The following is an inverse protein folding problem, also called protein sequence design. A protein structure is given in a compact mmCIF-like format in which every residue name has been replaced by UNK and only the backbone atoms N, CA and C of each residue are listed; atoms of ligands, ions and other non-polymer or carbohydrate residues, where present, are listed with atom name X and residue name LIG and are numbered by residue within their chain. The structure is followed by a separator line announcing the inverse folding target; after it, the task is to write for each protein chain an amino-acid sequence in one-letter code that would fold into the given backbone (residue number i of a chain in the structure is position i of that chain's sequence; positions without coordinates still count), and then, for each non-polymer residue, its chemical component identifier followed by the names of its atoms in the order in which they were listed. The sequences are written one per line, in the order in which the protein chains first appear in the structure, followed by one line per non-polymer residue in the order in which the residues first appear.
data_IF_549599443266
#
_entry.id   IF_549599443266
#
_cell.length_a   1.000
_cell.length_b   1.000
_cell.length_c   1.000
_cell.angle_alpha   90.00
_cell.angle_beta   90.00
_cell.angle_gamma   90.00
#
_symmetry.space_group_name_H-M   'P 1'
#
loop_
_entity.id
_entity.type
_entity.pdbx_description
1 polymer ?
#
# COMPACT_ATOMS: atom_id res chain seq x y z
N UNK A 1 11.33 7.74 11.54
CA UNK A 1 9.93 6.39 11.31
C UNK A 1 8.78 7.08 11.59
N UNK A 2 7.74 6.88 10.59
CA UNK A 2 6.58 7.77 10.79
C UNK A 2 5.94 6.47 11.51
N UNK A 3 4.78 7.06 12.74
CA UNK A 3 4.33 6.55 13.97
C UNK A 3 3.05 5.50 13.18
N UNK A 4 3.05 4.11 14.15
CA UNK A 4 1.60 3.23 13.80
C UNK A 4 1.09 3.41 15.02
N UNK A 5 -0.25 3.22 15.08
CA UNK A 5 -1.00 2.48 16.11
C UNK A 5 -0.70 1.36 16.82
N UNK A 6 -1.00 1.38 18.12
CA UNK A 6 -0.56 -0.06 19.00
C UNK A 6 -0.59 -1.25 18.55
N UNK A 7 -1.76 -1.54 17.31
CA UNK A 7 -2.11 -2.57 17.07
C UNK A 7 -3.04 -2.66 15.30
N UNK A 8 -3.12 -3.26 14.70
CA UNK A 8 -3.39 -2.88 13.42
C UNK A 8 -5.03 -2.69 13.23
N UNK A 9 -4.96 -2.07 12.52
CA UNK A 9 -6.70 -2.05 12.63
C UNK A 9 -7.34 -3.27 11.80
N UNK A 10 -8.58 -3.83 12.47
CA UNK A 10 -9.31 -4.94 11.35
C UNK A 10 -10.35 -4.18 11.86
N UNK A 11 -11.69 -3.80 10.46
CA UNK A 11 -12.91 -2.96 10.08
C UNK A 11 -13.67 -3.55 10.92
N UNK A 12 -14.41 -3.32 12.06
CA UNK A 12 -15.10 -4.42 12.83
C UNK A 12 -15.10 -5.27 13.79
N UNK A 13 -13.58 -5.28 14.05
CA UNK A 13 -13.05 -6.12 15.66
C UNK A 13 -12.93 -5.28 16.34
N UNK A 14 -12.03 -3.47 15.93
CA UNK A 14 -11.69 -2.87 16.89
C UNK A 14 -11.61 -1.24 16.20
N UNK A 15 -11.22 -0.20 17.17
CA UNK A 15 -12.20 0.71 16.69
C UNK A 15 -10.88 1.44 15.27
N UNK A 16 -11.40 2.40 14.39
CA UNK A 16 -10.18 3.06 13.73
C UNK A 16 -9.40 4.31 14.49
N UNK A 17 -8.00 4.14 13.71
CA UNK A 17 -6.61 4.87 14.63
C UNK A 17 -7.16 5.96 14.18
N UNK A 18 -6.10 6.78 15.18
CA UNK A 18 -6.71 8.20 15.16
C UNK A 18 -5.99 9.02 13.83
N UNK A 19 -6.37 9.34 13.22
CA UNK A 19 -6.22 10.31 11.71
C UNK A 19 -4.91 10.95 11.97
N UNK A 20 -4.93 11.69 13.50
CA UNK A 20 -3.52 12.11 13.43
C UNK A 20 -2.50 11.62 13.88
N UNK A 21 -2.45 10.39 13.82
CA UNK A 21 -1.22 9.33 13.44
C UNK A 21 -0.62 9.48 12.11
N UNK A 22 -1.21 9.91 11.25
CA UNK A 22 -1.16 9.52 9.06
C UNK A 22 -0.72 11.17 8.90
N UNK A 23 -1.48 12.10 10.07
CA UNK A 23 -1.27 13.45 9.32
C UNK A 23 -0.02 13.92 9.00
N UNK A 24 0.44 13.77 9.70
CA UNK A 24 2.02 14.56 9.38
C UNK A 24 2.40 14.00 8.30
N UNK A 25 2.44 13.01 7.84
CA UNK A 25 2.85 11.97 6.88
C UNK A 25 2.01 12.29 5.25
N UNK A 26 1.38 13.03 5.63
CA UNK A 26 0.18 12.61 4.40
C UNK A 26 0.23 14.38 4.27
N UNK A 27 0.92 15.05 4.88
CA UNK A 27 0.38 16.84 4.42
C UNK A 27 1.47 17.41 3.55
N UNK A 28 0.85 18.17 3.01
CA UNK A 28 1.81 18.47 1.30
C UNK A 28 1.46 17.59 0.50
N UNK A 29 1.46 16.17 0.27
CA UNK A 29 1.58 15.14 -0.63
C UNK A 29 1.10 16.12 -2.33
N UNK A 30 -0.26 16.75 -2.41
CA UNK A 30 -0.37 17.28 -3.52
C UNK A 30 0.64 17.98 -4.16
N UNK A 31 1.66 18.80 -3.35
CA UNK A 31 2.10 19.79 -4.18
C UNK A 31 3.52 18.74 -4.54
N UNK A 32 3.99 17.59 -4.12
CA UNK A 32 5.02 16.97 -4.52
C UNK A 32 5.12 16.32 -5.78
N UNK A 33 6.58 16.22 -6.46
CA UNK A 33 6.69 15.45 -8.16
C UNK A 33 6.39 14.08 -7.46
N UNK A 34 6.03 12.95 -8.69
CA UNK A 34 6.17 11.70 -8.15
C UNK A 34 7.54 10.81 -7.53
N UNK A 35 9.09 11.58 -7.96
CA UNK A 35 10.28 11.60 -7.50
C UNK A 35 10.15 11.54 -5.76
N UNK A 36 9.76 12.67 -5.85
CA UNK A 36 9.72 13.39 -4.27
C UNK A 36 8.77 12.46 -3.31
N UNK A 37 7.42 12.04 -4.14
CA UNK A 37 6.33 11.12 -3.15
C UNK A 37 7.02 9.79 -3.43
N UNK A 38 8.07 9.07 -3.77
CA UNK A 38 8.54 7.85 -3.39
C UNK A 38 9.55 8.06 -2.20
N UNK A 39 10.05 9.40 -2.17
CA UNK A 39 11.09 9.70 -0.94
C UNK A 39 10.27 10.30 0.66
N UNK A 40 8.93 10.08 0.37
CA UNK A 40 8.25 10.55 1.85
C UNK A 40 8.04 9.87 2.43
N UNK A 41 8.09 10.56 3.66
CA UNK A 41 7.01 9.79 4.90
C UNK A 41 6.08 8.69 4.81
N UNK A 42 4.95 9.23 3.85
CA UNK A 42 4.09 8.76 3.30
C UNK A 42 4.40 6.59 2.98
N UNK A 43 4.95 7.12 2.12
CA UNK A 43 5.82 6.13 0.97
C UNK A 43 6.60 5.10 1.77
N UNK A 44 7.13 5.60 2.59
CA UNK A 44 7.86 4.59 3.50
C UNK A 44 7.40 4.35 4.82
N UNK A 45 6.41 5.07 5.32
CA UNK A 45 5.45 4.36 6.33
C UNK A 45 4.52 3.32 5.52
N UNK A 46 4.22 3.36 4.33
CA UNK A 46 3.36 2.47 4.27
C UNK A 46 3.97 0.87 3.79
N UNK A 47 5.06 1.03 3.79
CA UNK A 47 6.39 0.22 3.53
C UNK A 47 6.35 -1.00 4.73
N UNK A 48 6.72 0.25 5.41
CA UNK A 48 6.62 -0.65 7.02
C UNK A 48 5.61 -0.64 7.62
N UNK A 49 4.51 0.32 7.17
CA UNK A 49 3.21 -0.70 7.93
C UNK A 49 2.93 -2.57 7.41
N UNK A 50 3.16 -2.29 5.74
CA UNK A 50 2.88 -3.35 5.41
C UNK A 50 4.07 -4.63 5.73
N UNK A 51 5.06 -4.51 5.70
CA UNK A 51 6.26 -5.37 5.97
C UNK A 51 5.87 -5.60 7.73
N UNK A 52 4.88 -5.06 8.55
CA UNK A 52 4.70 -5.33 9.95
C UNK A 52 3.29 -6.10 10.24
N UNK A 53 2.28 -6.04 8.65
CA UNK A 53 1.36 -6.66 8.64
C UNK A 53 0.25 -5.70 8.80
N UNK A 54 0.36 -4.30 9.77
CA UNK A 54 -0.48 -3.14 9.78
C UNK A 54 -1.05 -2.75 8.19
N UNK A 55 -2.44 -3.69 7.78
CA UNK A 55 -2.70 -3.44 6.19
C UNK A 55 -3.08 -2.66 5.79
N UNK A 56 -4.49 -2.20 6.42
CA UNK A 56 -5.05 -1.07 6.97
C UNK A 56 -4.24 0.03 7.13
N UNK A 57 -3.37 0.35 7.49
CA UNK A 57 -2.50 1.71 7.70
C UNK A 57 -1.59 1.99 6.78
N UNK A 58 -1.05 0.82 6.12
CA UNK A 58 -0.19 0.66 4.58
C UNK A 58 -1.32 1.13 3.85
N UNK A 59 -2.49 1.03 3.55
CA UNK A 59 -3.62 1.27 2.54
C UNK A 59 -3.95 3.11 2.40
N UNK A 60 -3.93 3.54 3.82
CA UNK A 60 -4.26 5.04 4.41
C UNK A 60 -2.84 5.61 3.99
N UNK A 61 -1.99 5.11 3.92
CA UNK A 61 -0.20 6.07 3.72
C UNK A 61 -0.38 6.17 2.27
N UNK A 62 -0.62 4.81 1.23
CA UNK A 62 -0.80 4.75 0.10
C UNK A 62 -1.88 5.43 -0.79
N UNK A 63 -3.04 5.61 -0.09
CA UNK A 63 -3.73 6.27 -0.55
C UNK A 63 -3.71 7.67 -0.95
N UNK A 64 -3.03 8.64 0.16
CA UNK A 64 -2.70 9.23 -0.13
C UNK A 64 -1.92 10.07 -1.76
N UNK A 65 -0.64 9.17 -1.34
CA UNK A 65 0.10 9.52 -2.60
C UNK A 65 -0.86 9.05 -3.34
N UNK A 66 -1.51 7.50 -3.98
CA UNK A 66 -2.30 7.44 -4.78
C UNK A 66 -2.80 8.85 -5.35
N UNK A 67 -3.62 9.71 -4.51
CA UNK A 67 -4.44 10.47 -5.14
C UNK A 67 -3.69 12.05 -5.52
N UNK A 68 -2.59 11.90 -4.90
CA UNK A 68 -1.27 12.97 -5.32
C UNK A 68 -0.86 12.94 -6.77
N UNK A 69 -0.90 11.37 -7.57
CA UNK A 69 0.20 11.51 -8.43
C UNK A 69 -0.71 11.66 -9.73
N UNK A 70 -0.25 11.99 -10.81
CA UNK A 70 -0.32 12.29 -12.30
C UNK A 70 -1.65 11.37 -12.40
N UNK A 71 -2.65 11.41 -13.22
CA UNK A 71 -3.94 10.47 -13.88
C UNK A 71 -2.66 9.75 -15.10
N UNK A 72 -3.34 8.51 -15.28
CA UNK A 72 -2.47 7.61 -16.44
C UNK A 72 -1.15 7.86 -15.99
N UNK A 73 0.09 7.49 -15.02
CA UNK A 73 0.99 7.70 -14.75
C UNK A 73 1.26 6.34 -14.26
N UNK A 74 2.59 5.86 -14.44
CA UNK A 74 3.30 4.40 -13.92
C UNK A 74 3.47 4.20 -12.43
N UNK A 75 3.37 5.53 -11.94
CA UNK A 75 3.24 5.48 -10.02
C UNK A 75 1.86 5.01 -9.60
N UNK A 76 0.91 5.78 -10.30
CA UNK A 76 -0.12 5.81 -10.02
C UNK A 76 -0.79 4.33 -10.27
N UNK A 77 -0.75 3.90 -11.09
CA UNK A 77 -0.97 1.91 -11.53
C UNK A 77 -0.16 1.16 -10.02
N UNK A 78 1.39 1.75 -10.39
CA UNK A 78 2.14 1.13 -9.32
C UNK A 78 1.12 0.87 -7.53
N UNK A 79 0.96 1.95 -7.33
CA UNK A 79 0.46 2.62 -6.42
C UNK A 79 -0.95 1.70 -6.00
N UNK A 80 -1.96 1.82 -7.33
CA UNK A 80 -3.21 0.98 -7.28
C UNK A 80 -2.89 -0.57 -6.86
N UNK A 81 -1.91 -0.75 -7.34
CA UNK A 81 -1.24 -2.52 -7.18
C UNK A 81 -1.26 -2.34 -5.93
N UNK A 82 -0.01 -1.93 -4.94
CA UNK A 82 -0.18 -1.81 -3.43
C UNK A 82 -1.05 -1.87 -2.75
N UNK A 83 -1.74 -0.83 -3.04
CA UNK A 83 -2.90 -0.47 -2.31
C UNK A 83 -4.15 -1.77 -2.56
N UNK A 84 -4.40 -2.53 -3.85
CA UNK A 84 -4.59 -3.99 -3.65
C UNK A 84 -3.83 -4.72 -2.74
N UNK A 85 -3.13 -4.62 -2.64
CA UNK A 85 -2.54 -5.79 -2.09
C UNK A 85 -2.42 -5.97 -0.63
N UNK A 86 -2.62 -4.73 -0.09
CA UNK A 86 -2.56 -4.33 1.06
C UNK A 86 -3.98 -4.70 1.54
N UNK A 87 -5.18 -4.13 0.46
CA UNK A 87 -6.50 -4.85 1.18
C UNK A 87 -6.75 -6.17 0.70
N UNK A 88 -6.09 -6.85 -0.25
CA UNK A 88 -6.09 -8.44 0.16
C UNK A 88 -4.97 -9.27 1.42
N UNK A 89 -4.27 -8.84 1.95
CA UNK A 89 -3.63 -8.74 3.27
C UNK A 89 -4.48 -8.96 4.47
N UNK A 90 -5.21 -7.69 4.19
CA UNK A 90 -6.23 -7.38 5.26
C UNK A 90 -7.06 -8.69 5.57
N UNK A 91 -8.02 -8.74 3.83
CA UNK A 91 -8.72 -9.56 4.22
C UNK A 91 -8.59 -10.81 4.74
N UNK A 92 -7.02 -11.57 4.66
CA UNK A 92 -6.68 -12.72 4.78
C UNK A 92 -6.74 -12.66 6.09
N UNK A 93 -6.07 -11.33 6.97
CA UNK A 93 -6.13 -11.54 8.25
C UNK A 93 -7.34 -11.12 8.82
N UNK A 94 -8.48 -11.31 8.28
CA UNK A 94 -9.86 -10.82 8.97
C UNK A 94 -10.63 -12.23 8.32
N UNK A 95 -9.48 -13.34 8.08
CA UNK A 95 -10.25 -14.73 7.35
C UNK A 95 -11.13 -14.85 6.41
N UNK A 96 -11.13 -13.81 5.23
CA UNK A 96 -11.49 -13.46 4.16
C UNK A 96 -10.88 -13.73 2.86
N UNK A 97 -11.06 -15.06 2.74
CA UNK A 97 -10.17 -15.66 2.06
C UNK A 97 -10.74 -15.08 0.50
N UNK A 98 -11.94 -15.96 0.64
CA UNK A 98 -12.85 -15.94 -0.82
C UNK A 98 -12.54 -14.29 -1.46
N UNK A 99 -12.40 -13.21 -0.26
CA UNK A 99 -12.49 -11.57 -0.97
C UNK A 99 -10.74 -11.46 -1.01
N UNK A 100 -10.01 -11.93 -0.28
CA UNK A 100 -8.12 -11.90 -1.05
C UNK A 100 -8.28 -11.94 -2.62
N UNK A 101 -8.46 -13.74 -2.50
CA UNK A 101 -8.98 -14.32 -4.13
C UNK A 101 -9.17 -13.13 -5.06
N UNK A 102 -10.36 -12.78 -4.91
CA UNK A 102 -10.53 -11.81 -5.76
C UNK A 102 -9.89 -10.27 -5.95
N UNK A 103 -9.34 -9.81 -5.35
CA UNK A 103 -8.66 -8.60 -4.94
C UNK A 103 -6.81 -8.85 -5.58
N UNK A 104 -6.43 -10.00 -5.36
CA UNK A 104 -5.36 -10.38 -5.95
C UNK A 104 -4.96 -10.11 -7.12
N UNK A 105 -5.68 -10.89 -8.69
CA UNK A 105 -5.52 -10.54 -9.52
C UNK A 105 -5.92 -9.09 -10.14
N UNK A 106 -6.68 -8.28 -9.58
CA UNK A 106 -6.80 -6.66 -9.65
C UNK A 106 -5.70 -6.01 -9.14
N UNK A 107 -4.31 -6.45 -8.00
CA UNK A 107 -3.74 -6.14 -7.57
C UNK A 107 -2.03 -6.26 -8.37
N UNK A 108 -2.44 -7.65 -9.05
CA UNK A 108 -1.49 -8.21 -10.07
C UNK A 108 -1.44 -7.57 -11.20
N UNK A 109 -2.59 -7.32 -11.78
CA UNK A 109 -2.81 -6.47 -13.13
C UNK A 109 -2.39 -5.16 -12.85
N UNK A 110 -2.53 -4.23 -12.24
CA UNK A 110 -2.09 -2.86 -11.51
C UNK A 110 -0.80 -3.02 -11.66
N UNK A 111 -0.03 -3.52 -10.70
CA UNK A 111 1.32 -3.33 -10.83
C UNK A 111 2.20 -3.76 -11.96
N UNK A 112 1.73 -4.91 -12.69
CA UNK A 112 2.44 -5.43 -14.19
C UNK A 112 2.25 -3.97 -14.94
N UNK A 113 1.03 -3.16 -14.92
CA UNK A 113 0.51 -2.12 -16.15
C UNK A 113 1.22 -1.16 -15.37
N UNK A 114 2.03 -0.46 -14.41
CA UNK A 114 2.45 0.31 -13.77
C UNK A 114 3.96 0.09 -14.35
N UNK A 115 4.95 -1.27 -14.34
CA UNK A 115 5.96 -1.90 -15.24
C UNK A 115 6.11 -1.65 -16.18
N UNK A 116 5.16 -2.09 -16.85
CA UNK A 116 5.11 -2.02 -18.46
C UNK A 116 4.89 0.00 -18.52
N UNK A 117 4.30 0.71 -18.09
CA UNK A 117 4.58 1.89 -18.22
C UNK A 117 6.09 2.58 -17.56
N UNK A 118 6.16 1.86 -16.66
CA UNK A 118 7.58 3.15 -15.91
C UNK A 118 8.88 2.05 -15.96
N UNK A 119 8.97 0.91 -16.66
CA UNK A 119 10.48 0.10 -17.04
C UNK A 119 10.48 -0.50 -15.41
N UNK A 120 12.11 -0.59 -15.69
CA UNK A 120 12.35 -1.44 -14.35
C UNK A 120 12.40 -1.45 -12.60
N UNK A 121 12.29 0.14 -12.82
CA UNK A 121 12.09 0.22 -11.39
C UNK A 121 10.40 1.76 -11.30
N UNK A 122 9.74 1.66 -10.57
CA UNK A 122 8.56 2.72 -10.69
C UNK A 122 8.69 2.95 -9.38
N UNK A 123 8.81 4.50 -8.66
CA UNK A 123 8.86 4.97 -7.33
C UNK A 123 9.71 4.37 -6.52
N UNK A 124 10.73 3.66 -6.93
CA UNK A 124 12.31 3.38 -6.34
C UNK A 124 12.27 1.54 -5.98
N UNK A 125 10.69 0.90 -6.40
CA UNK A 125 10.34 -0.36 -6.29
C UNK A 125 10.99 -1.19 -7.92
N UNK A 126 11.76 -1.88 -7.21
CA UNK A 126 11.59 -3.04 -8.65
C UNK A 126 10.89 -3.96 -8.55
N UNK A 127 10.81 -5.30 -9.86
CA UNK A 127 10.28 -6.68 -9.69
C UNK A 127 10.25 -7.62 -8.44
N UNK A 128 11.34 -7.46 -8.75
CA UNK A 128 12.09 -8.44 -7.10
C UNK A 128 11.42 -7.94 -5.66
N UNK A 129 11.27 -6.41 -5.73
CA UNK A 129 10.50 -5.79 -4.43
C UNK A 129 9.12 -5.94 -4.04
N UNK A 130 9.21 -6.09 -5.28
CA UNK A 130 7.37 -6.21 -5.71
C UNK A 130 6.83 -7.11 -5.06
N UNK A 131 7.61 -8.80 -5.65
CA UNK A 131 7.38 -10.03 -5.97
C UNK A 131 7.69 -10.08 -4.18
N UNK A 132 8.50 -9.89 -3.53
CA UNK A 132 8.77 -10.30 -1.90
C UNK A 132 7.18 -9.17 -1.18
N UNK A 133 6.60 -8.66 -1.33
CA UNK A 133 5.43 -8.10 -0.93
C UNK A 133 4.11 -9.13 -0.94
N UNK A 134 4.18 -9.61 -2.67
CA UNK A 134 3.29 -10.52 -2.98
C UNK A 134 3.36 -11.75 -2.33
N UNK A 135 4.30 -12.09 -2.42
CA UNK A 135 4.87 -13.71 -1.82
C UNK A 135 4.75 -13.21 0.17
N UNK A 136 4.97 -12.22 0.46
CA UNK A 136 4.26 -11.93 2.09
C UNK A 136 2.48 -12.49 1.99
N UNK A 137 1.95 -11.45 1.14
CA UNK A 137 0.90 -11.84 1.24
C UNK A 137 0.13 -13.02 1.06
N UNK A 138 0.92 -13.83 0.29
CA UNK A 138 0.79 -15.27 -0.44
C UNK A 138 0.70 -16.32 0.95
N UNK A 139 1.39 -16.15 2.08
CA UNK A 139 2.09 -16.69 2.80
C UNK A 139 0.97 -16.06 4.55
N UNK A 140 -0.14 -14.63 4.08
CA UNK A 140 -0.55 -14.64 5.42
C UNK A 140 -1.60 -15.22 5.49
N UNK A 141 -2.07 -15.24 6.93
CA UNK A 141 -2.65 -15.85 7.55
C UNK A 141 -3.60 -15.25 8.54
N UNK A 142 -5.06 -15.45 8.86
CA UNK A 142 -5.65 -15.41 9.42
C UNK A 142 -5.20 -14.80 10.48
N UNK A 143 -5.73 -13.60 11.43
CA UNK A 143 -5.43 -13.50 13.17
C UNK A 143 -6.27 -13.99 13.78
#
# INVERSE_FOLDING_TARGET
MTPLPPAPHLPGRNPRPDPAIFAHALAGLEALSPEALALSPAFQGGLSAFRAGYYWEAHEFWEGIWSALPQASAERELMRGLIQLANAGLKRRMGREAAAVRILPLAEAALREGFRRGGESVMGLDRRQVAELEARIRAENAL
#
